data_IF_811278760925
#
_entry.id   IF_811278760925
#
_cell.length_a   1.000
_cell.length_b   1.000
_cell.length_c   1.000
_cell.angle_alpha   90.00
_cell.angle_beta   90.00
_cell.angle_gamma   90.00
#
_symmetry.space_group_name_H-M   'P 1'
#
loop_
_entity.id
_entity.type
_entity.pdbx_description
1 polymer ?
#
# COMPACT_ATOMS: atom_id res chain seq x y z
N UNK A 1 -11.54 31.29 8.95
CA UNK A 1 -10.25 30.70 8.31
C UNK A 1 -9.88 30.23 9.23
N UNK A 2 -9.75 28.72 8.33
CA UNK A 2 -9.11 27.28 8.62
C UNK A 2 -7.81 27.07 8.51
N UNK A 3 -6.92 26.91 9.11
CA UNK A 3 -5.64 26.74 8.82
C UNK A 3 -5.19 25.32 8.25
N UNK A 4 -4.69 25.49 6.48
CA UNK A 4 -4.58 23.99 6.57
C UNK A 4 -3.41 23.81 7.24
N UNK A 5 -3.30 22.59 7.18
CA UNK A 5 -2.37 21.42 8.35
C UNK A 5 -1.41 21.18 6.87
N UNK A 6 -0.92 22.13 6.05
CA UNK A 6 0.50 21.23 5.46
C UNK A 6 1.47 20.80 6.22
N UNK A 7 2.03 20.08 6.36
CA UNK A 7 3.30 19.32 6.62
C UNK A 7 4.24 20.72 6.63
N UNK A 8 4.23 22.35 7.61
CA UNK A 8 5.09 22.95 6.48
C UNK A 8 6.62 22.92 7.43
N UNK A 9 6.30 22.23 8.55
CA UNK A 9 7.62 21.59 8.94
C UNK A 9 8.42 20.53 8.32
N UNK A 10 9.64 20.76 7.89
CA UNK A 10 10.27 19.80 6.94
C UNK A 10 10.94 18.34 7.67
N UNK A 11 11.25 18.29 9.16
CA UNK A 11 11.31 17.23 9.80
C UNK A 11 9.79 16.58 10.06
N UNK A 12 8.98 17.23 9.98
CA UNK A 12 7.43 16.52 10.20
C UNK A 12 7.45 15.52 8.88
N UNK A 13 7.53 16.17 7.68
CA UNK A 13 7.78 15.75 6.41
C UNK A 13 8.51 14.50 6.20
N UNK A 14 9.78 14.84 6.93
CA UNK A 14 10.86 13.56 6.90
C UNK A 14 10.33 12.23 7.93
N UNK A 15 9.79 12.56 9.45
CA UNK A 15 9.04 11.72 10.12
C UNK A 15 7.71 10.82 9.34
N UNK A 16 7.10 11.55 8.33
CA UNK A 16 6.05 11.31 7.69
C UNK A 16 6.31 10.05 6.64
N UNK A 17 7.76 10.54 6.07
CA UNK A 17 8.13 9.70 4.92
C UNK A 17 8.98 8.52 5.77
N UNK A 18 9.65 8.35 6.41
CA UNK A 18 10.22 7.60 7.28
C UNK A 18 9.06 6.13 7.59
N UNK A 19 7.59 6.82 7.95
CA UNK A 19 6.73 6.07 8.74
C UNK A 19 6.19 5.36 7.56
N UNK A 20 6.16 5.70 6.39
CA UNK A 20 5.75 5.41 4.87
C UNK A 20 6.42 3.96 4.76
N UNK A 21 8.13 4.28 4.92
CA UNK A 21 9.35 3.43 4.62
C UNK A 21 8.86 2.05 5.65
N UNK A 22 8.82 2.03 6.96
CA UNK A 22 8.18 0.70 7.70
C UNK A 22 7.03 0.54 7.35
N UNK A 23 5.89 1.46 6.73
CA UNK A 23 5.08 0.47 6.60
C UNK A 23 4.83 -0.51 5.20
N UNK A 24 5.56 -0.25 4.46
CA UNK A 24 6.19 -0.86 3.28
C UNK A 24 7.10 -1.81 3.42
N UNK A 25 7.75 -1.81 4.75
CA UNK A 25 8.49 -3.09 5.11
C UNK A 25 7.64 -3.81 6.07
N UNK A 26 6.94 -3.68 6.55
CA UNK A 26 5.55 -4.48 7.23
C UNK A 26 4.60 -5.22 6.06
N UNK A 27 4.31 -4.47 5.33
CA UNK A 27 3.41 -5.05 4.34
C UNK A 27 4.26 -5.83 3.06
N UNK A 28 5.60 -6.05 3.10
CA UNK A 28 6.19 -6.60 2.45
C UNK A 28 6.64 -7.86 3.42
N UNK A 29 6.93 -7.83 4.31
CA UNK A 29 6.87 -8.67 5.38
C UNK A 29 5.46 -9.68 5.29
N UNK A 30 4.12 -8.63 5.46
CA UNK A 30 3.00 -9.86 5.32
C UNK A 30 2.49 -10.94 3.63
N UNK A 31 2.97 -9.49 3.15
CA UNK A 31 2.95 -10.30 1.66
C UNK A 31 3.94 -11.21 1.53
N UNK A 32 5.06 -11.24 1.76
CA UNK A 32 5.99 -13.14 1.79
C UNK A 32 5.58 -14.25 2.53
N UNK A 33 4.34 -13.51 3.82
CA UNK A 33 4.39 -14.67 4.56
C UNK A 33 3.07 -15.14 4.04
N UNK A 34 1.76 -14.28 3.26
CA UNK A 34 1.10 -14.87 2.88
C UNK A 34 1.48 -15.45 1.72
N UNK A 35 2.37 -15.54 0.62
CA UNK A 35 2.99 -16.46 -0.55
C UNK A 35 3.15 -17.49 0.39
N UNK A 36 4.06 -17.90 1.36
CA UNK A 36 4.39 -18.62 1.85
C UNK A 36 3.25 -19.57 2.23
N UNK A 37 2.74 -18.63 3.26
CA UNK A 37 1.07 -20.02 3.62
C UNK A 37 0.43 -20.64 2.68
N UNK A 38 0.33 -19.58 1.14
CA UNK A 38 -0.58 -20.01 0.14
C UNK A 38 -0.14 -21.20 -0.90
N UNK A 39 1.02 -21.34 -0.51
CA UNK A 39 1.75 -22.96 -0.86
C UNK A 39 1.12 -24.05 -0.62
N UNK A 40 0.30 -23.99 0.63
CA UNK A 40 -0.50 -24.97 1.53
C UNK A 40 -1.63 -25.13 0.90
N UNK A 41 -2.22 -24.15 0.17
CA UNK A 41 -3.64 -23.95 -0.12
C UNK A 41 -4.19 -23.08 0.77
N UNK A 42 -6.07 -22.57 0.70
CA UNK A 42 -6.44 -21.87 1.40
C UNK A 42 -6.35 -22.16 2.92
N UNK A 43 -6.36 -21.25 3.90
CA UNK A 43 -6.09 -22.09 5.36
C UNK A 43 -6.78 -20.52 5.65
N UNK A 44 -7.31 -20.83 7.33
CA UNK A 44 -7.56 -19.91 8.54
C UNK A 44 -6.47 -19.00 8.53
N UNK A 45 -5.78 -19.27 8.79
CA UNK A 45 -4.36 -18.84 9.00
C UNK A 45 -3.84 -18.26 7.63
N UNK A 46 -3.51 -18.20 6.54
CA UNK A 46 -3.79 -17.13 5.35
C UNK A 46 -4.94 -16.27 5.20
N UNK A 47 -6.02 -16.60 5.20
CA UNK A 47 -7.26 -15.78 5.46
C UNK A 47 -7.33 -14.64 6.34
N UNK A 48 -6.39 -14.68 7.69
CA UNK A 48 -6.21 -13.80 8.77
C UNK A 48 -5.34 -12.91 8.42
N UNK A 49 -4.38 -13.53 7.88
CA UNK A 49 -3.04 -12.76 7.10
C UNK A 49 -3.60 -12.44 5.73
N UNK A 50 -4.43 -12.11 5.06
CA UNK A 50 -4.54 -11.56 4.10
C UNK A 50 -5.66 -10.34 4.31
N UNK A 51 -6.42 -10.53 5.55
CA UNK A 51 -7.76 -9.41 6.05
C UNK A 51 -6.32 -8.71 6.83
N UNK A 52 -5.23 -9.09 7.72
CA UNK A 52 -4.36 -8.09 7.97
C UNK A 52 -3.46 -7.04 7.39
N UNK A 53 -2.88 -7.78 5.88
CA UNK A 53 -2.54 -7.45 4.69
C UNK A 53 -3.19 -6.18 4.13
N UNK A 54 -4.83 -6.13 4.05
CA UNK A 54 -5.85 -5.19 3.60
C UNK A 54 -6.03 -4.04 4.64
N UNK A 55 -5.79 -4.33 6.07
CA UNK A 55 -5.73 -3.33 7.33
C UNK A 55 -4.70 -2.45 6.67
N UNK A 56 -3.36 -3.12 6.81
CA UNK A 56 -2.18 -2.24 6.58
C UNK A 56 -2.13 -1.59 5.35
N UNK A 57 -2.65 -2.22 4.01
CA UNK A 57 -2.73 -1.38 3.27
C UNK A 57 -3.76 -0.36 3.41
N UNK A 58 -4.85 -0.27 3.37
CA UNK A 58 -5.53 0.80 3.99
C UNK A 58 -5.08 2.18 4.87
N UNK A 59 -4.56 1.70 5.79
CA UNK A 59 -3.70 2.84 7.08
C UNK A 59 -2.60 3.05 5.91
N UNK A 60 -1.81 2.14 5.40
CA UNK A 60 -0.46 3.40 4.12
C UNK A 60 -0.96 4.05 3.40
N UNK A 61 -2.07 3.68 2.55
CA UNK A 61 -2.43 4.59 1.53
C UNK A 61 -3.72 5.59 2.03
N UNK A 62 -4.12 5.87 3.27
CA UNK A 62 -4.66 6.83 4.36
C UNK A 62 -2.96 7.42 4.71
N UNK A 63 -2.78 7.27 4.69
CA UNK A 63 -1.03 8.05 5.54
C UNK A 63 -0.25 8.67 4.44
N UNK A 64 0.17 8.15 3.36
CA UNK A 64 0.65 8.64 2.17
C UNK A 64 -0.66 9.94 1.53
N UNK A 65 -1.80 9.50 1.16
CA UNK A 65 -2.66 10.57 0.53
C UNK A 65 -2.68 11.46 1.64
N UNK A 66 -2.81 11.48 3.14
CA UNK A 66 -2.84 12.85 3.53
C UNK A 66 -1.50 13.49 3.10
N UNK A 67 -0.41 12.81 2.88
CA UNK A 67 1.06 13.31 2.90
C UNK A 67 0.41 14.19 1.41
N UNK A 68 0.37 13.43 0.92
CA UNK A 68 0.10 14.46 -0.84
C UNK A 68 -0.42 15.19 -1.04
N UNK A 69 -1.89 15.41 -0.07
CA UNK A 69 -2.94 16.17 0.03
C UNK A 69 -2.24 17.49 0.66
N UNK A 70 -1.76 17.30 1.39
CA UNK A 70 -0.90 18.47 2.06
C UNK A 70 -0.06 19.08 1.21
N UNK A 71 0.27 18.11 0.26
CA UNK A 71 1.47 18.78 -0.55
C UNK A 71 1.31 19.43 -1.58
N UNK A 72 -0.23 19.29 -1.96
CA UNK A 72 -0.61 19.75 -3.28
C UNK A 72 -0.25 18.89 -4.81
N UNK A 73 -0.07 17.44 -4.40
CA UNK A 73 0.12 16.47 -5.48
C UNK A 73 -0.77 16.33 -6.33
N UNK A 74 -0.36 16.89 -7.39
CA UNK A 74 -0.84 17.14 -8.83
C UNK A 74 -2.22 15.38 -9.50
N UNK A 75 -1.34 14.22 -9.14
CA UNK A 75 -1.77 13.46 -9.29
C UNK A 75 -1.96 12.33 -8.53
N UNK A 76 -2.60 13.42 -7.52
CA UNK A 76 -2.87 12.24 -6.39
C UNK A 76 -4.57 11.38 -6.90
N UNK A 77 -5.36 12.38 -7.28
CA UNK A 77 -6.40 11.34 -7.81
C UNK A 77 -5.86 10.06 -8.64
N UNK A 78 -5.44 10.08 -9.29
CA UNK A 78 -4.76 8.68 -10.13
C UNK A 78 -4.16 7.85 -8.96
N UNK A 79 -3.71 8.19 -8.42
CA UNK A 79 -3.07 7.66 -7.34
C UNK A 79 -3.96 7.02 -5.97
N UNK A 80 -4.84 7.50 -5.75
CA UNK A 80 -5.82 7.15 -4.64
C UNK A 80 -7.04 5.80 -5.60
N UNK A 81 -7.01 6.20 -7.21
CA UNK A 81 -7.95 5.37 -7.82
C UNK A 81 -6.97 4.21 -7.94
N UNK A 82 -5.88 3.87 -7.97
CA UNK A 82 -4.61 2.58 -8.20
C UNK A 82 -4.83 1.89 -6.29
N UNK A 83 -5.02 2.82 -5.51
CA UNK A 83 -5.60 1.92 -4.42
C UNK A 83 -6.41 1.58 -4.35
N UNK A 84 -7.46 2.26 -4.38
CA UNK A 84 -8.82 1.61 -4.30
C UNK A 84 -9.13 0.26 -5.29
N UNK A 85 -8.33 0.16 -6.60
CA UNK A 85 -8.01 -1.18 -7.29
C UNK A 85 -7.50 -2.04 -6.03
N UNK A 86 -6.87 -1.54 -6.06
CA UNK A 86 -5.96 -2.71 -4.97
C UNK A 86 -6.63 -3.39 -3.96
N UNK A 87 -7.52 -2.75 -3.30
CA UNK A 87 -8.17 -2.72 -1.66
C UNK A 87 -9.14 -3.93 -2.73
N UNK A 88 -9.94 -3.27 -3.88
CA UNK A 88 -11.24 -4.32 -4.54
C UNK A 88 -10.47 -5.02 -4.78
N UNK A 89 -9.31 -5.79 -5.35
CA UNK A 89 -8.89 -6.72 -6.00
C UNK A 89 -8.62 -7.69 -4.74
N UNK A 90 -7.67 -7.12 -3.68
CA UNK A 90 -7.70 -7.99 -2.45
C UNK A 90 -9.10 -8.60 -1.89
N UNK A 91 -10.06 -7.65 -1.67
CA UNK A 91 -11.44 -7.53 -1.22
C UNK A 91 -11.87 -8.82 -2.11
N UNK A 92 -12.28 -9.05 -3.48
CA UNK A 92 -12.32 -9.87 -4.66
C UNK A 92 -11.38 -10.95 -4.01
N UNK A 93 -10.17 -11.28 -3.90
CA UNK A 93 -9.22 -12.59 -3.75
C UNK A 93 -9.76 -13.20 -2.09
N UNK A 94 -9.93 -12.38 -1.02
CA UNK A 94 -10.71 -12.64 -0.03
C UNK A 94 -12.25 -13.49 0.09
N UNK A 95 -13.13 -12.80 -1.02
CA UNK A 95 -14.79 -13.25 -1.10
C UNK A 95 -14.32 -14.70 -1.88
N UNK A 96 -13.72 -14.71 -2.88
CA UNK A 96 -13.28 -15.59 -3.89
C UNK A 96 -12.26 -16.64 -3.17
N UNK A 97 -13.29 -17.30 -2.86
CA UNK A 97 -12.74 -18.97 -1.95
C UNK A 97 -12.47 -20.00 -2.77
N UNK A 98 -11.47 -20.18 -3.93
CA UNK A 98 -11.02 -21.01 -4.84
C UNK A 98 -10.48 -22.16 -3.88
N UNK A 99 -11.17 -23.02 -3.19
CA UNK A 99 -10.58 -24.18 -2.72
C UNK A 99 -9.16 -25.06 -3.64
N UNK A 100 -8.57 -25.10 -2.56
CA UNK A 100 -7.04 -25.91 -3.40
C UNK A 100 -5.95 -25.18 -4.33
N UNK A 101 -5.52 -25.67 -5.28
CA UNK A 101 -4.33 -24.77 -5.97
C UNK A 101 -4.72 -23.65 -6.25
N UNK A 102 -5.82 -23.10 -7.01
CA UNK A 102 -6.03 -21.81 -7.19
C UNK A 102 -5.82 -20.78 -6.39
N UNK A 103 -6.27 -21.21 -5.22
CA UNK A 103 -5.92 -19.97 -4.18
C UNK A 103 -4.31 -19.62 -4.02
N UNK A 104 -3.67 -20.47 -4.25
CA UNK A 104 -2.10 -19.90 -4.66
C UNK A 104 -1.53 -19.31 -5.93
N UNK A 105 -2.27 -19.81 -6.99
CA UNK A 105 -2.41 -18.84 -8.16
C UNK A 105 -2.76 -17.27 -7.94
N UNK A 106 -3.71 -17.54 -7.15
CA UNK A 106 -4.38 -15.99 -7.13
C UNK A 106 -3.72 -15.17 -6.23
N UNK A 107 -3.24 -16.03 -4.78
CA UNK A 107 -2.42 -14.94 -4.33
C UNK A 107 -0.92 -14.38 -4.53
N UNK A 108 -0.63 -15.38 -5.46
CA UNK A 108 0.81 -14.98 -6.04
C UNK A 108 0.59 -14.10 -7.38
N UNK A 109 -0.65 -14.19 -7.80
CA UNK A 109 -1.06 -12.84 -8.73
C UNK A 109 -1.27 -11.42 -8.50
N UNK A 110 -1.82 -11.11 -6.95
CA UNK A 110 -1.99 -10.06 -6.41
C UNK A 110 -0.78 -9.38 -5.71
N UNK A 111 0.21 -10.38 -5.20
CA UNK A 111 0.97 -9.86 -5.07
C UNK A 111 2.10 -9.35 -5.89
N UNK A 112 3.03 -10.47 -7.20
CA UNK A 112 3.62 -10.48 -7.70
C UNK A 112 3.47 -9.25 -8.96
N UNK A 113 1.90 -9.36 -9.32
CA UNK A 113 1.76 -8.14 -10.14
C UNK A 113 0.91 -6.89 -9.79
N UNK A 114 -0.16 -6.87 -8.63
CA UNK A 114 -0.62 -5.92 -8.62
C UNK A 114 0.15 -4.97 -7.35
N UNK A 115 0.53 -5.47 -6.60
CA UNK A 115 0.98 -4.87 -5.20
C UNK A 115 2.72 -4.78 -5.53
N UNK A 116 2.97 -5.31 -6.41
CA UNK A 116 4.59 -5.42 -6.68
C UNK A 116 4.75 -3.95 -7.48
N UNK A 117 3.80 -4.08 -8.51
CA UNK A 117 3.97 -2.74 -9.54
C UNK A 117 3.09 -1.30 -8.81
N UNK A 118 2.62 -1.36 -8.09
CA UNK A 118 2.18 -0.06 -7.04
C UNK A 118 3.45 0.26 -6.23
N UNK A 119 4.03 -0.46 -5.69
CA UNK A 119 5.34 -0.51 -5.20
C UNK A 119 6.51 0.12 -6.06
N UNK A 120 6.60 -0.30 -7.09
CA UNK A 120 7.72 -0.05 -8.05
C UNK A 120 7.51 0.85 -9.14
N UNK A 121 6.41 1.80 -9.48
CA UNK A 121 5.52 2.41 -10.44
C UNK A 121 5.04 3.58 -9.72
N UNK A 122 4.36 3.43 -8.28
CA UNK A 122 3.32 4.24 -8.11
C UNK A 122 3.94 5.02 -7.04
N UNK A 123 4.57 4.20 -5.99
CA UNK A 123 5.48 4.86 -4.88
C UNK A 123 6.79 5.37 -5.03
N UNK A 124 7.31 4.72 -5.98
CA UNK A 124 8.92 5.23 -6.16
C UNK A 124 8.24 6.65 -7.12
N UNK A 125 7.26 6.82 -7.60
CA UNK A 125 6.79 8.37 -8.70
C UNK A 125 6.37 9.36 -7.22
N UNK A 126 5.92 8.56 -6.62
CA UNK A 126 5.45 9.37 -5.19
C UNK A 126 6.57 9.56 -4.03
N UNK A 127 7.58 8.94 -4.03
CA UNK A 127 9.16 9.20 -3.41
C UNK A 127 10.18 10.19 -4.05
N UNK A 128 10.17 10.14 -5.45
CA UNK A 128 10.45 11.11 -6.34
C UNK A 128 9.95 12.25 -6.47
N UNK A 129 8.61 12.59 -5.99
CA UNK A 129 8.19 13.82 -5.49
C UNK A 129 8.40 14.65 -4.21
N UNK A 130 8.91 13.54 -3.36
CA UNK A 130 8.81 13.59 -1.81
C UNK A 130 10.30 14.27 -1.48
N UNK A 131 10.75 13.74 -2.51
CA UNK A 131 12.18 14.45 -2.47
C UNK A 131 12.63 15.77 -3.21
N UNK A 132 12.21 15.63 -4.33
CA UNK A 132 12.02 17.14 -4.93
C UNK A 132 11.60 18.05 -3.66
N UNK A 133 10.01 17.60 -2.81
CA UNK A 133 10.12 18.74 -2.07
C UNK A 133 10.80 19.43 -1.00
N UNK A 134 11.55 17.59 -0.39
CA UNK A 134 12.86 18.22 0.37
C UNK A 134 13.94 18.80 0.13
N UNK A 135 14.30 18.69 -1.39
CA UNK A 135 15.29 19.29 -1.61
C UNK A 135 14.65 20.90 -1.85
N UNK A 136 13.28 21.66 -2.39
CA UNK A 136 13.11 22.67 -2.04
C UNK A 136 12.80 23.41 -1.09
N UNK A 137 12.50 23.08 0.00
CA UNK A 137 11.92 23.61 0.84
C UNK A 137 13.48 23.51 1.94
#
# INVERSE_FOLDING_TARGET
>A
MSASSTPTDRDALRRGIANLDDQHAQIASLAREAEYLARAGYTPALHRLLNELSLRLKEHFDDEEALLEALDYEQLAHHSEAHLALIENLAELLMGVTRGAAAALDVQRFISSQLTAHFLSGDAAVDSFFQRVLHHT
#
